data_IF_464721879800
#
_entry.id   IF_464721879800
#
_cell.length_a   1.000
_cell.length_b   1.000
_cell.length_c   1.000
_cell.angle_alpha   90.00
_cell.angle_beta   90.00
_cell.angle_gamma   90.00
#
_symmetry.space_group_name_H-M   'P 1'
#
loop_
_entity.id
_entity.type
_entity.pdbx_description
1 polymer ?
#
# COMPACT_ATOMS: atom_id res chain seq x y z
N UNK A 1 -2.79 -21.70 11.82
CA UNK A 1 -3.99 -21.03 11.97
C UNK A 1 -3.44 -19.71 10.49
N UNK A 2 -4.88 -19.70 9.95
CA UNK A 2 -4.37 -17.85 8.51
C UNK A 2 -4.39 -16.74 9.41
N UNK A 3 -3.88 -16.27 8.46
CA UNK A 3 -3.80 -14.64 8.70
C UNK A 3 -5.20 -13.94 8.26
N UNK A 4 -5.76 -13.07 8.77
CA UNK A 4 -6.70 -12.23 8.40
C UNK A 4 -6.17 -11.53 6.76
N UNK A 5 -7.46 -11.32 5.80
CA UNK A 5 -7.26 -10.70 5.02
C UNK A 5 -6.48 -9.54 4.35
N UNK A 6 -6.38 -8.76 5.53
CA UNK A 6 -5.23 -7.75 5.61
C UNK A 6 -4.05 -7.88 6.00
N UNK A 7 -3.99 -8.98 6.22
CA UNK A 7 -2.48 -9.49 6.66
C UNK A 7 -2.51 -9.20 8.58
N UNK A 8 -0.77 -9.26 8.74
CA UNK A 8 -0.96 -8.84 10.08
C UNK A 8 -0.91 -8.20 10.68
N UNK A 9 -1.49 -7.44 11.33
CA UNK A 9 -1.77 -6.30 11.82
C UNK A 9 -0.28 -5.54 12.14
N UNK A 10 0.33 -6.39 13.18
CA UNK A 10 1.82 -5.95 13.39
C UNK A 10 3.02 -5.59 12.37
N UNK A 11 2.76 -6.00 11.31
CA UNK A 11 3.54 -5.99 9.96
C UNK A 11 3.35 -4.91 9.37
N UNK A 12 1.92 -4.45 9.04
CA UNK A 12 1.72 -2.92 8.93
C UNK A 12 1.63 -2.00 9.73
N UNK A 13 1.42 -2.04 10.94
CA UNK A 13 2.19 -0.90 11.86
C UNK A 13 3.65 -0.60 11.84
N UNK A 14 4.66 -1.58 11.64
CA UNK A 14 6.28 -1.78 11.89
C UNK A 14 6.22 -0.97 10.37
N UNK A 15 5.55 -1.73 9.33
CA UNK A 15 5.71 -0.72 8.08
C UNK A 15 5.19 0.48 7.50
N UNK A 16 4.42 0.89 8.00
CA UNK A 16 3.76 2.18 8.52
C UNK A 16 4.76 3.07 9.28
N UNK A 17 5.16 2.60 10.09
CA UNK A 17 6.67 3.70 11.01
C UNK A 17 7.77 3.66 10.11
N UNK A 18 7.65 2.15 9.39
CA UNK A 18 9.24 2.60 8.73
C UNK A 18 9.00 3.42 7.46
N UNK A 19 7.67 3.83 6.63
CA UNK A 19 7.69 4.46 5.30
C UNK A 19 7.35 5.94 6.14
N UNK A 20 6.87 6.10 6.54
CA UNK A 20 6.32 7.43 7.33
C UNK A 20 7.15 8.15 8.25
N UNK A 21 7.89 7.17 9.30
CA UNK A 21 8.06 7.52 10.23
C UNK A 21 7.43 7.95 11.27
N UNK A 22 8.11 7.24 12.80
CA UNK A 22 7.40 6.89 13.60
C UNK A 22 6.58 8.24 14.31
N UNK A 23 6.99 9.69 14.06
CA UNK A 23 6.30 10.50 14.37
C UNK A 23 4.96 10.98 13.78
N UNK A 24 4.72 10.46 12.22
CA UNK A 24 4.24 10.70 11.13
C UNK A 24 2.49 11.04 12.19
N UNK A 25 2.52 12.47 11.64
CA UNK A 25 0.51 12.80 11.96
C UNK A 25 -0.45 12.24 11.25
N UNK A 26 0.15 11.72 10.06
CA UNK A 26 -0.81 10.94 8.98
C UNK A 26 -0.84 9.59 10.14
N UNK A 27 -0.26 9.03 11.05
CA UNK A 27 -0.52 7.68 11.28
C UNK A 27 -1.44 7.65 12.56
N UNK A 28 -0.80 9.12 13.31
CA UNK A 28 -1.43 9.73 14.39
C UNK A 28 -2.82 9.92 14.29
N UNK A 29 -3.13 10.46 13.26
CA UNK A 29 -4.74 10.70 12.57
C UNK A 29 -5.62 9.80 12.03
N UNK A 30 -4.89 8.55 11.79
CA UNK A 30 -5.40 7.32 11.28
C UNK A 30 -5.60 7.64 9.78
N UNK A 31 -5.06 8.44 9.09
CA UNK A 31 -5.65 9.01 7.58
C UNK A 31 -4.77 7.91 6.81
N UNK A 32 -4.46 6.78 7.24
CA UNK A 32 -3.48 5.77 6.17
C UNK A 32 -4.44 4.40 6.34
N UNK A 33 -4.94 3.98 5.22
CA UNK A 33 -5.32 2.29 4.84
C UNK A 33 -4.18 1.81 4.56
N UNK A 34 -4.00 0.99 4.95
CA UNK A 34 -2.40 0.03 4.13
C UNK A 34 -2.82 -1.61 4.79
N UNK A 35 -2.39 -2.34 3.70
CA UNK A 35 -2.43 -4.05 3.75
C UNK A 35 -1.25 -4.13 3.45
N UNK A 36 -0.96 -5.98 4.03
CA UNK A 36 -0.22 -6.75 3.43
C UNK A 36 0.04 -6.87 1.96
N UNK A 37 0.67 -7.32 1.58
CA UNK A 37 0.91 -7.85 0.04
C UNK A 37 1.89 -8.80 -0.21
N UNK A 38 1.99 -9.41 -1.59
CA UNK A 38 3.03 -10.39 -1.89
C UNK A 38 4.19 -9.81 -2.61
N UNK A 39 4.93 -8.44 -1.36
CA UNK A 39 6.11 -8.35 -1.80
C UNK A 39 5.90 -6.97 -2.87
N UNK A 40 6.90 -5.90 -3.86
CA UNK A 40 6.47 -4.80 -4.07
C UNK A 40 5.53 -5.07 -5.34
N UNK A 41 5.82 -6.49 -6.21
CA UNK A 41 5.03 -6.33 -7.21
C UNK A 41 3.75 -6.55 -7.14
N UNK A 42 2.97 -7.51 -5.90
CA UNK A 42 1.99 -7.75 -5.50
C UNK A 42 1.12 -6.38 -4.85
N UNK A 43 2.24 -5.68 -4.05
CA UNK A 43 1.45 -4.40 -3.95
C UNK A 43 0.94 -3.32 -4.73
N UNK A 44 1.92 -3.29 -6.43
CA UNK A 44 1.59 -2.66 -7.39
C UNK A 44 0.57 -3.28 -7.99
N UNK A 45 0.30 -4.41 -8.12
CA UNK A 45 -0.79 -5.44 -8.71
C UNK A 45 -2.36 -4.89 -7.89
N UNK A 46 -2.04 -5.38 -6.62
CA UNK A 46 -3.20 -4.85 -5.79
C UNK A 46 -3.76 -3.01 -5.75
N UNK A 47 -2.94 -2.03 -6.18
CA UNK A 47 -2.78 -0.77 -5.76
C UNK A 47 -3.52 -0.54 -7.74
N UNK A 48 -3.13 -1.45 -8.43
CA UNK A 48 -3.84 -1.15 -9.90
C UNK A 48 -5.20 -1.74 -9.97
N UNK A 49 -5.36 -2.81 -9.20
CA UNK A 49 -6.82 -3.07 -9.18
C UNK A 49 -7.97 -2.36 -8.36
N UNK A 50 -7.06 -1.81 -7.23
CA UNK A 50 -8.24 -0.60 -6.80
C UNK A 50 -7.96 0.96 -7.42
N UNK A 51 -7.26 1.45 -8.11
CA UNK A 51 -7.66 1.91 -8.89
C UNK A 51 -8.44 1.60 -10.47
N UNK A 52 -8.46 0.62 -10.96
CA UNK A 52 -8.91 0.91 -12.20
C UNK A 52 -10.66 0.38 -11.62
N UNK A 53 -10.35 -0.29 -10.27
CA UNK A 53 -12.59 -0.69 -9.73
C UNK A 53 -13.31 1.32 -9.13
N UNK A 54 -11.88 2.30 -8.52
CA UNK A 54 -12.64 3.60 -7.78
C UNK A 54 -12.10 4.87 -8.95
N UNK A 55 -11.60 4.27 -10.01
CA UNK A 55 -11.12 5.84 -10.88
C UNK A 55 -10.85 4.90 -11.94
N UNK A 56 -11.52 4.48 -12.91
CA UNK A 56 -10.86 3.78 -14.17
C UNK A 56 -10.50 4.29 -15.48
N UNK A 57 -10.86 5.85 -15.26
CA UNK A 57 -10.36 7.04 -16.22
C UNK A 57 -9.36 7.39 -16.23
N UNK A 58 -8.42 7.38 -14.84
CA UNK A 58 -7.40 7.90 -14.45
C UNK A 58 -6.32 7.39 -15.31
N UNK A 59 -5.26 7.94 -15.71
CA UNK A 59 -4.22 7.93 -16.13
C UNK A 59 -3.13 7.58 -14.82
N UNK A 60 -2.11 6.51 -15.19
CA UNK A 60 -0.82 6.26 -14.53
C UNK A 60 0.26 6.59 -15.43
N UNK A 61 1.30 7.49 -14.77
CA UNK A 61 2.29 8.26 -15.38
C UNK A 61 3.48 7.42 -14.40
N UNK A 62 4.38 6.94 -15.57
CA UNK A 62 5.56 6.37 -15.35
C UNK A 62 6.97 6.72 -16.07
N UNK A 63 7.90 6.51 -15.11
CA UNK A 63 9.06 7.38 -16.12
C UNK A 63 9.63 6.82 -16.93
N UNK A 64 10.32 6.83 -17.85
CA UNK A 64 11.09 6.67 -19.18
C UNK A 64 12.60 7.17 -18.66
N UNK A 65 13.54 5.52 -18.27
CA UNK A 65 13.37 4.16 -18.70
C UNK A 65 12.40 4.69 -16.77
N UNK A 66 11.96 2.99 -16.97
CA UNK A 66 11.34 2.35 -15.58
C UNK A 66 11.94 1.01 -15.75
N UNK A 67 11.76 0.48 -14.68
CA UNK A 67 11.48 -0.68 -14.40
C UNK A 67 10.64 -1.80 -14.98
N UNK A 68 10.95 -3.02 -15.65
CA UNK A 68 10.56 -3.77 -16.37
C UNK A 68 10.30 -5.43 -16.20
#
# INVERSE_FOLDING_TARGET
EYLPMGGSVKMVEETLKLAYGENSEFIKDKKIAAVQALSGTGACRLFADFQKRFKPDSQIYIPVPTWA
#
